data_IF_649169915559
#
_entry.id   IF_649169915559
#
_cell.length_a   1.000
_cell.length_b   1.000
_cell.length_c   1.000
_cell.angle_alpha   90.00
_cell.angle_beta   90.00
_cell.angle_gamma   90.00
#
_symmetry.space_group_name_H-M   'P 1'
#
loop_
_entity.id
_entity.type
_entity.pdbx_description
1 polymer ?
#
# COMPACT_ATOMS: atom_id res chain seq x y z
N UNK A 1 -55.91 -11.48 25.19
CA UNK A 1 -55.08 -11.18 23.58
C UNK A 1 -55.15 -9.71 23.06
N UNK A 2 -54.33 -9.05 23.77
CA UNK A 2 -53.76 -7.78 23.45
C UNK A 2 -52.07 -7.23 23.14
N UNK A 3 -52.84 -6.94 21.59
CA UNK A 3 -51.38 -6.82 20.64
C UNK A 3 -50.34 -5.19 21.15
N UNK A 4 -49.03 -5.42 21.17
CA UNK A 4 -48.22 -4.68 21.56
C UNK A 4 -47.49 -4.43 20.26
N UNK A 5 -47.38 -2.77 20.25
CA UNK A 5 -47.06 -2.13 19.05
C UNK A 5 -45.58 -2.29 19.28
N UNK A 6 -44.02 -2.45 18.76
CA UNK A 6 -43.06 -1.92 18.49
C UNK A 6 -42.52 -0.40 18.53
N UNK A 7 -42.44 0.07 19.65
CA UNK A 7 -41.76 1.81 19.28
C UNK A 7 -40.67 1.41 18.33
N UNK A 8 -40.51 2.67 17.28
CA UNK A 8 -39.54 3.07 16.39
C UNK A 8 -38.93 3.60 17.16
N UNK A 9 -37.31 3.34 17.53
CA UNK A 9 -36.11 3.84 18.45
C UNK A 9 -36.03 5.38 17.47
N UNK A 10 -35.53 6.06 17.88
CA UNK A 10 -35.53 7.42 17.56
C UNK A 10 -34.05 7.75 17.67
N UNK A 11 -33.77 8.03 16.17
CA UNK A 11 -32.34 8.41 15.77
C UNK A 11 -31.83 9.74 16.33
N UNK A 12 -30.77 9.34 17.65
CA UNK A 12 -30.35 11.24 18.37
C UNK A 12 -29.34 11.39 17.39
N UNK A 13 -29.12 12.52 17.27
CA UNK A 13 -28.35 13.59 16.35
C UNK A 13 -26.63 13.45 16.33
N UNK A 14 -26.39 12.49 17.86
CA UNK A 14 -25.30 12.94 18.23
C UNK A 14 -23.95 12.31 17.37
N UNK A 15 -24.44 11.00 16.03
CA UNK A 15 -22.96 11.01 14.89
C UNK A 15 -23.03 11.78 13.98
N UNK A 16 -23.67 12.81 13.89
CA UNK A 16 -23.79 13.89 13.29
C UNK A 16 -22.56 14.99 13.47
N UNK A 17 -22.23 15.35 14.59
CA UNK A 17 -21.56 16.37 15.19
C UNK A 17 -19.82 15.94 14.68
N UNK A 18 -20.20 14.29 15.13
CA UNK A 18 -18.37 13.41 15.11
C UNK A 18 -18.01 14.13 13.31
N UNK A 19 -18.77 13.77 12.44
CA UNK A 19 -18.31 13.44 11.32
C UNK A 19 -18.18 15.02 10.68
N UNK A 20 -18.99 16.04 11.35
CA UNK A 20 -18.34 17.55 10.65
C UNK A 20 -17.21 17.80 11.90
N UNK A 21 -16.90 17.46 13.03
CA UNK A 21 -15.33 17.09 13.65
C UNK A 21 -14.37 16.09 12.90
N UNK A 22 -14.68 15.68 11.91
CA UNK A 22 -13.50 15.24 11.18
C UNK A 22 -12.82 16.01 10.37
N UNK A 23 -14.11 16.50 9.56
CA UNK A 23 -13.36 17.55 8.62
C UNK A 23 -12.70 18.89 9.60
N UNK A 24 -13.45 18.94 11.00
CA UNK A 24 -12.92 20.11 11.06
C UNK A 24 -11.10 19.77 12.01
N UNK A 25 -11.34 18.29 12.64
CA UNK A 25 -10.17 18.29 13.60
C UNK A 25 -8.68 17.71 13.01
N UNK A 26 -8.84 17.33 11.52
CA UNK A 26 -7.76 17.83 10.49
C UNK A 26 -6.93 19.00 10.76
N UNK A 27 -7.94 19.87 10.88
CA UNK A 27 -7.33 21.29 11.53
C UNK A 27 -7.17 21.39 13.03
N UNK A 28 -7.23 20.78 14.04
CA UNK A 28 -7.62 20.83 15.32
C UNK A 28 -6.49 19.80 16.33
N UNK A 29 -6.02 19.16 15.62
CA UNK A 29 -5.01 18.55 16.36
C UNK A 29 -3.72 19.52 17.15
N UNK A 30 -4.25 20.44 18.20
CA UNK A 30 -3.07 21.23 18.82
C UNK A 30 -3.53 21.89 20.21
N UNK A 31 -4.05 20.96 21.11
CA UNK A 31 -4.78 21.12 22.80
C UNK A 31 -4.83 20.57 23.41
N UNK A 32 -4.01 19.87 23.88
CA UNK A 32 -3.47 18.90 24.86
C UNK A 32 -2.16 20.00 25.74
N UNK A 33 -2.37 21.05 26.40
CA UNK A 33 -0.58 21.06 27.17
C UNK A 33 -1.27 21.04 28.59
N UNK A 34 0.00 20.34 29.15
CA UNK A 34 -0.45 19.82 30.44
C UNK A 34 0.47 21.09 31.24
N UNK A 35 0.11 21.24 32.22
CA UNK A 35 0.42 22.48 33.07
C UNK A 35 1.96 22.46 34.08
N UNK A 36 3.01 22.30 33.61
CA UNK A 36 4.65 22.47 34.71
C UNK A 36 4.89 23.90 34.52
N UNK A 37 4.96 24.40 35.58
CA UNK A 37 5.92 25.53 35.95
C UNK A 37 7.20 26.10 35.50
N UNK A 38 7.98 27.13 35.87
CA UNK A 38 8.91 27.16 35.38
C UNK A 38 10.19 27.26 36.66
N UNK A 39 11.14 26.26 35.78
CA UNK A 39 12.58 25.95 36.61
C UNK A 39 13.71 26.29 35.62
N UNK A 40 14.92 27.11 36.08
CA UNK A 40 15.72 27.23 36.01
C UNK A 40 16.94 26.68 35.16
N UNK A 41 17.48 28.03 34.42
CA UNK A 41 18.55 27.87 33.47
C UNK A 41 19.79 27.14 34.08
N UNK A 42 20.38 26.41 33.57
CA UNK A 42 21.68 25.72 33.58
C UNK A 42 22.58 26.14 31.93
N UNK A 43 23.55 26.74 31.85
CA UNK A 43 24.60 26.92 30.79
C UNK A 43 25.41 25.72 30.48
N UNK A 44 25.66 25.07 29.61
CA UNK A 44 26.71 25.46 28.27
C UNK A 44 27.19 24.16 27.34
N UNK A 45 27.51 24.36 26.50
CA UNK A 45 28.13 25.52 25.61
C UNK A 45 27.99 24.87 24.33
N UNK A 46 28.58 26.25 23.19
CA UNK A 46 28.52 26.53 21.89
C UNK A 46 29.30 25.31 21.54
N UNK A 47 29.02 24.34 20.87
CA UNK A 47 29.67 23.74 19.44
C UNK A 47 30.09 23.95 18.13
N UNK A 48 30.43 24.62 17.67
CA UNK A 48 30.64 24.82 16.22
C UNK A 48 31.07 23.34 15.51
N UNK A 49 30.37 22.52 14.86
CA UNK A 49 30.35 21.64 14.51
C UNK A 49 29.99 21.44 13.03
N UNK A 50 30.80 21.37 11.51
CA UNK A 50 30.71 21.37 10.89
C UNK A 50 29.50 19.90 10.44
N UNK A 51 28.91 20.21 9.21
CA UNK A 51 27.67 19.45 8.72
C UNK A 51 28.55 18.54 8.11
N UNK A 52 29.17 17.55 7.94
CA UNK A 52 29.60 16.51 7.49
C UNK A 52 28.49 15.37 6.81
N UNK A 53 28.54 15.85 5.35
CA UNK A 53 27.76 14.55 5.26
C UNK A 53 28.11 13.33 5.42
N UNK A 54 27.37 12.64 5.81
CA UNK A 54 27.59 10.98 6.03
C UNK A 54 26.31 10.45 4.79
N UNK A 55 27.34 10.04 3.46
CA UNK A 55 26.66 8.89 2.80
C UNK A 55 26.74 7.90 3.35
N UNK A 56 25.42 7.27 3.92
CA UNK A 56 25.10 5.94 4.10
C UNK A 56 25.38 5.14 3.71
N UNK A 57 26.49 4.57 3.60
CA UNK A 57 27.34 3.43 2.67
C UNK A 57 26.09 2.22 2.91
N UNK A 58 25.28 1.52 1.99
CA UNK A 58 24.78 0.47 1.94
C UNK A 58 25.00 -0.73 1.87
N UNK A 59 26.35 -0.97 2.38
CA UNK A 59 27.02 -2.33 2.50
C UNK A 59 26.92 -2.94 4.10
N UNK A 60 26.05 -3.91 3.92
CA UNK A 60 25.39 -5.26 4.75
C UNK A 60 25.27 -5.76 3.55
N UNK A 61 25.93 -6.82 3.41
CA UNK A 61 26.03 -7.42 2.41
C UNK A 61 24.65 -9.30 2.55
N UNK A 62 23.82 -8.89 2.19
CA UNK A 62 22.83 -9.96 2.19
C UNK A 62 23.61 -11.22 1.30
N UNK A 63 22.90 -12.31 2.14
CA UNK A 63 23.92 -13.72 1.72
C UNK A 63 22.55 -14.65 0.95
N UNK A 64 22.73 -15.29 -0.83
CA UNK A 64 21.61 -15.87 -0.92
C UNK A 64 22.27 -16.97 -1.40
N UNK A 65 21.40 -17.90 -0.41
CA UNK A 65 21.68 -19.58 -0.73
C UNK A 65 21.05 -20.08 -1.71
N UNK A 66 21.41 -20.43 -2.86
CA UNK A 66 20.67 -21.38 -3.52
C UNK A 66 20.31 -22.52 -2.96
N UNK A 67 19.08 -23.41 -3.24
CA UNK A 67 19.11 -24.93 -3.01
C UNK A 67 20.10 -26.02 -3.21
N UNK A 68 20.70 -26.78 -2.36
CA UNK A 68 21.88 -27.91 -3.01
C UNK A 68 21.25 -28.54 -4.17
N UNK A 69 22.25 -28.88 -5.16
CA UNK A 69 21.76 -29.70 -6.04
C UNK A 69 21.79 -31.05 -6.07
N UNK A 70 21.73 -31.24 -4.92
CA UNK A 70 21.76 -33.10 -4.23
C UNK A 70 20.21 -33.31 -3.84
N UNK A 71 19.03 -32.80 -3.85
CA UNK A 71 17.98 -33.25 -3.57
C UNK A 71 17.25 -33.53 -4.69
N UNK A 72 17.73 -32.89 -6.04
CA UNK A 72 16.81 -33.31 -7.16
C UNK A 72 17.42 -34.50 -7.50
N UNK A 73 16.99 -35.45 -7.54
CA UNK A 73 16.22 -36.63 -8.35
C UNK A 73 16.51 -36.51 -9.51
N UNK A 74 17.00 -36.85 -10.40
CA UNK A 74 16.69 -36.52 -12.29
C UNK A 74 15.98 -38.20 -12.51
N UNK A 75 14.73 -38.38 -11.75
CA UNK A 75 14.42 -39.80 -11.92
C UNK A 75 12.58 -39.13 -12.30
N UNK A 76 12.45 -38.91 -13.69
CA UNK A 76 11.28 -39.20 -13.92
C UNK A 76 9.97 -38.44 -13.37
N UNK A 77 9.97 -36.89 -13.55
CA UNK A 77 8.74 -36.01 -13.63
C UNK A 77 8.33 -35.72 -14.97
N UNK A 78 7.07 -36.60 -15.57
CA UNK A 78 6.15 -36.05 -16.47
C UNK A 78 5.81 -34.69 -16.41
N UNK A 79 5.89 -33.91 -17.09
CA UNK A 79 4.91 -32.64 -17.13
C UNK A 79 3.47 -33.02 -16.07
N UNK A 80 3.55 -32.73 -14.73
CA UNK A 80 2.91 -32.36 -14.19
C UNK A 80 2.06 -30.62 -14.63
N UNK A 81 1.46 -30.83 -14.73
CA UNK A 81 0.69 -29.46 -15.22
C UNK A 81 1.00 -28.66 -14.54
N UNK A 82 1.88 -27.34 -14.88
CA UNK A 82 1.89 -25.89 -14.13
C UNK A 82 1.32 -25.50 -13.70
N UNK A 83 0.63 -25.23 -12.59
CA UNK A 83 -0.71 -24.75 -12.21
C UNK A 83 -0.94 -23.07 -13.20
N UNK A 84 -1.45 -23.19 -14.03
CA UNK A 84 -1.40 -22.22 -14.74
C UNK A 84 -2.11 -20.61 -14.29
N UNK A 85 -0.84 -19.60 -13.02
CA UNK A 85 -1.04 -18.95 -12.95
C UNK A 85 -1.48 -17.87 -14.09
N UNK A 86 -2.43 -16.80 -13.91
CA UNK A 86 -3.17 -15.66 -14.21
C UNK A 86 -2.28 -14.74 -13.95
N UNK A 87 -0.99 -13.88 -15.12
CA UNK A 87 -0.50 -12.42 -14.90
C UNK A 87 -1.84 -11.60 -14.42
N UNK A 88 -2.82 -11.00 -15.00
CA UNK A 88 -4.14 -10.31 -14.72
C UNK A 88 -4.47 -10.21 -13.55
N UNK A 89 -4.07 -11.52 -12.74
CA UNK A 89 -4.55 -11.26 -11.72
C UNK A 89 -3.85 -10.58 -10.60
N UNK A 90 -2.59 -10.14 -11.04
CA UNK A 90 -1.69 -8.95 -10.35
C UNK A 90 -1.93 -7.56 -10.54
N UNK A 91 -1.77 -6.67 -9.84
CA UNK A 91 -2.38 -5.95 -9.29
C UNK A 91 -1.13 -4.52 -8.64
N UNK A 92 -1.35 -3.24 -9.15
CA UNK A 92 -0.46 -2.09 -8.30
C UNK A 92 -1.61 -0.83 -8.39
N UNK A 93 -2.37 -1.13 -6.97
CA UNK A 93 -3.43 0.32 -6.87
C UNK A 93 -2.73 1.02 -6.19
N UNK A 94 -3.07 2.23 -6.91
CA UNK A 94 -3.36 3.50 -5.45
C UNK A 94 -4.52 3.94 -5.02
N UNK A 95 -4.98 4.36 -4.16
CA UNK A 95 -5.92 5.08 -3.29
C UNK A 95 -6.22 6.63 -3.93
N UNK A 96 -7.01 6.92 -4.64
CA UNK A 96 -7.54 8.40 -5.60
C UNK A 96 -8.16 9.30 -3.92
N UNK A 97 -8.87 8.26 -3.26
CA UNK A 97 -9.24 9.14 -2.00
C UNK A 97 -9.80 8.02 -1.21
N UNK A 98 -10.10 8.41 -0.08
CA UNK A 98 -10.73 7.80 1.22
C UNK A 98 -12.02 9.06 1.71
N UNK A 99 -12.89 8.09 2.01
CA UNK A 99 -14.41 8.95 1.86
C UNK A 99 -15.08 8.79 3.18
N UNK A 100 -14.70 8.74 4.39
CA UNK A 100 -15.85 8.42 5.27
C UNK A 100 -17.39 8.59 5.75
N UNK A 101 -18.45 7.66 5.76
CA UNK A 101 -19.37 7.86 5.70
C UNK A 101 -20.16 7.66 7.31
N UNK A 102 -21.46 7.79 7.20
CA UNK A 102 -22.21 7.38 8.80
C UNK A 102 -22.19 5.85 8.75
N UNK A 103 -21.97 5.35 10.23
CA UNK A 103 -21.89 3.91 10.65
C UNK A 103 -22.97 3.44 11.32
N UNK A 104 -24.16 2.92 11.64
CA UNK A 104 -24.18 2.02 9.90
C UNK A 104 -24.50 3.19 8.82
N UNK A 105 -24.38 2.34 7.98
CA UNK A 105 -24.83 3.18 6.31
C UNK A 105 -26.74 3.53 7.19
N UNK A 106 -27.14 4.97 6.92
CA UNK A 106 -28.50 5.56 7.12
C UNK A 106 -29.67 4.42 6.32
N UNK A 107 -31.06 3.93 6.18
CA UNK A 107 -31.60 3.27 5.40
C UNK A 107 -31.97 4.26 4.62
N UNK A 108 -31.92 3.82 3.07
CA UNK A 108 -32.05 4.06 2.03
C UNK A 108 -30.91 5.19 1.00
N UNK A 109 -29.67 5.26 1.78
CA UNK A 109 -28.50 5.51 1.37
C UNK A 109 -27.94 4.78 0.22
N UNK A 110 -27.60 4.77 -1.17
CA UNK A 110 -27.81 4.45 -2.45
C UNK A 110 -25.83 4.25 -2.45
N UNK A 111 -25.39 3.40 -2.85
CA UNK A 111 -23.94 3.01 -3.08
C UNK A 111 -23.68 2.64 -4.18
N UNK A 112 -22.54 3.16 -4.77
CA UNK A 112 -21.89 4.17 -4.29
C UNK A 112 -22.27 5.77 -4.20
N UNK A 113 -21.45 6.19 -2.83
CA UNK A 113 -22.38 7.86 -3.03
C UNK A 113 -21.81 8.49 -3.69
N UNK A 114 -20.31 8.71 -3.44
CA UNK A 114 -19.23 9.84 -4.29
C UNK A 114 -19.50 10.03 -5.30
N UNK A 115 -20.16 9.18 -6.86
CA UNK A 115 -20.42 9.50 -7.56
C UNK A 115 -21.44 10.14 -8.09
N UNK A 116 -21.83 10.57 -6.91
CA UNK A 116 -23.58 11.52 -7.26
C UNK A 116 -23.48 12.87 -6.70
N UNK A 117 -22.03 12.94 -5.75
CA UNK A 117 -21.64 14.47 -5.35
C UNK A 117 -21.45 15.09 -6.51
N UNK A 118 -22.04 16.89 -6.40
CA UNK A 118 -22.32 17.28 -5.15
C UNK A 118 -24.01 17.27 -5.22
N UNK A 119 -24.56 16.63 -5.90
CA UNK A 119 -25.77 16.36 -6.77
C UNK A 119 -26.90 16.02 -6.07
N UNK A 120 -26.67 14.70 -4.75
CA UNK A 120 -27.54 14.09 -4.19
C UNK A 120 -26.13 14.09 -3.03
N UNK A 121 -26.46 15.05 -1.69
CA UNK A 121 -25.59 14.92 -0.46
C UNK A 121 -26.16 15.12 0.57
N UNK A 122 -27.28 14.58 0.80
CA UNK A 122 -28.24 14.20 2.05
C UNK A 122 -27.58 14.54 2.98
N UNK A 123 -26.57 14.17 3.56
CA UNK A 123 -25.85 13.96 4.81
C UNK A 123 -24.92 15.58 4.65
N UNK A 124 -24.63 16.58 4.06
CA UNK A 124 -24.42 17.72 4.21
C UNK A 124 -22.82 17.66 3.92
N UNK A 125 -22.24 16.58 3.67
CA UNK A 125 -20.91 16.13 3.19
C UNK A 125 -19.95 17.21 2.40
N UNK A 126 -18.36 17.14 2.73
CA UNK A 126 -17.40 17.46 1.65
C UNK A 126 -17.65 17.29 0.26
N UNK A 127 -18.00 18.20 -0.85
CA UNK A 127 -18.22 17.10 -1.94
C UNK A 127 -17.37 16.98 -2.60
N UNK A 128 -15.51 17.27 -2.01
CA UNK A 128 -14.41 16.73 -2.41
C UNK A 128 -13.60 16.04 -1.27
N UNK A 129 -13.84 14.51 -1.77
CA UNK A 129 -13.33 13.37 -0.87
C UNK A 129 -11.41 14.07 -0.71
N UNK A 130 -10.88 13.18 0.41
CA UNK A 130 -9.53 13.41 0.52
C UNK A 130 -9.11 12.48 0.36
N UNK A 131 -7.53 12.41 -0.20
CA UNK A 131 -6.43 11.31 -0.09
C UNK A 131 -5.38 11.77 1.20
N UNK A 132 -5.16 11.57 2.51
CA UNK A 132 -4.33 12.22 3.13
C UNK A 132 -3.10 11.06 3.34
N UNK A 133 -3.55 10.38 2.71
CA UNK A 133 -1.94 9.00 2.47
C UNK A 133 -1.44 9.30 1.14
N UNK A 134 0.00 8.34 0.63
CA UNK A 134 0.41 7.98 -0.49
C UNK A 134 0.17 6.30 0.10
N UNK A 135 -1.12 5.88 -0.42
CA UNK A 135 -1.43 4.75 -0.49
C UNK A 135 -0.81 3.56 -1.21
N UNK A 136 -0.53 2.59 -1.30
CA UNK A 136 -0.12 2.28 -2.77
C UNK A 136 0.15 0.59 -2.25
N UNK A 137 -1.05 -0.23 -3.18
CA UNK A 137 -1.06 -2.01 -2.55
C UNK A 137 -0.21 -2.97 -3.87
N UNK A 138 0.28 -3.83 -3.36
CA UNK A 138 0.79 -4.67 -4.87
C UNK A 138 0.54 -5.84 -4.22
N UNK A 139 0.12 -6.76 -5.24
CA UNK A 139 -0.98 -8.07 -5.27
C UNK A 139 -0.40 -8.82 -6.21
N UNK A 140 0.22 -9.99 -5.45
CA UNK A 140 0.55 -10.79 -6.66
C UNK A 140 -0.41 -11.85 -7.32
N UNK A 141 0.07 -12.39 -8.09
CA UNK A 141 -1.21 -13.29 -8.90
C UNK A 141 -1.97 -14.21 -7.60
N UNK A 142 -1.25 -15.29 -6.99
CA UNK A 142 -1.40 -15.91 -6.19
C UNK A 142 -2.62 -15.04 -4.81
N UNK A 143 -2.77 -13.98 -4.88
CA UNK A 143 -3.65 -13.31 -3.82
C UNK A 143 -2.85 -12.65 -2.79
N UNK A 144 -1.15 -12.57 -2.45
CA UNK A 144 -0.91 -12.29 -1.53
C UNK A 144 -0.61 -10.62 -2.30
N UNK A 145 -0.62 -9.98 -0.76
CA UNK A 145 -1.02 -8.13 -0.84
C UNK A 145 0.23 -7.72 0.10
N UNK A 146 0.38 -6.46 -0.51
CA UNK A 146 1.04 -5.29 0.84
C UNK A 146 0.68 -4.48 0.95
N UNK A 147 -0.20 -3.75 2.11
CA UNK A 147 -0.83 -2.14 2.34
C UNK A 147 0.12 -1.86 2.56
N UNK A 148 0.72 -0.22 2.20
CA UNK A 148 1.36 0.55 2.85
C UNK A 148 1.06 1.81 2.72
N UNK A 149 0.15 2.75 3.69
CA UNK A 149 -0.06 3.39 4.00
C UNK A 149 0.61 5.46 4.66
N UNK A 150 1.37 5.90 3.82
CA UNK A 150 2.26 6.90 4.29
C UNK A 150 1.28 8.30 4.67
N UNK A 151 1.28 8.85 6.02
CA UNK A 151 0.56 10.65 5.98
C UNK A 151 1.52 11.34 4.87
N UNK A 152 0.58 11.73 4.29
CA UNK A 152 1.23 13.69 3.04
C UNK A 152 1.48 14.40 4.27
N UNK A 153 2.68 15.20 4.34
CA UNK A 153 3.15 16.01 4.95
C UNK A 153 1.34 17.25 5.82
N UNK A 154 1.37 16.94 6.57
CA UNK A 154 0.55 17.85 7.49
C UNK A 154 1.23 19.12 7.41
N UNK A 155 0.40 20.26 7.28
CA UNK A 155 1.09 21.07 8.11
C UNK A 155 0.90 21.63 9.39
N UNK A 156 2.39 21.84 10.17
CA UNK A 156 2.72 22.42 11.17
C UNK A 156 1.67 22.88 12.39
N UNK A 157 1.01 22.38 13.41
CA UNK A 157 0.46 23.64 13.94
C UNK A 157 -0.67 24.82 13.31
N UNK A 158 -1.12 24.14 12.48
CA UNK A 158 -2.42 25.00 11.58
C UNK A 158 -1.79 26.21 10.87
N UNK A 159 -0.79 25.87 10.83
CA UNK A 159 -0.32 26.65 9.16
C UNK A 159 -0.96 25.84 7.94
N UNK A 160 -1.55 27.09 7.03
CA UNK A 160 -2.15 26.10 5.66
C UNK A 160 -0.93 25.83 4.72
N UNK A 161 0.52 25.90 5.40
CA UNK A 161 1.22 26.03 4.11
C UNK A 161 2.28 24.99 4.70
N UNK A 162 2.69 23.59 4.23
CA UNK A 162 4.15 22.78 4.29
C UNK A 162 5.14 23.64 4.46
N UNK A 163 6.28 23.48 5.55
CA UNK A 163 7.70 24.28 5.43
C UNK A 163 8.29 23.50 4.03
N UNK A 164 8.77 24.50 3.27
CA UNK A 164 9.85 24.51 2.15
C UNK A 164 10.58 23.18 2.50
N UNK A 165 10.80 22.43 1.08
CA UNK A 165 11.85 21.10 1.58
C UNK A 165 11.27 20.06 2.69
N UNK A 166 10.23 19.66 3.00
CA UNK A 166 9.89 18.40 3.72
C UNK A 166 9.76 17.56 2.73
N UNK A 167 9.99 16.28 3.09
CA UNK A 167 9.89 15.32 2.50
C UNK A 167 8.67 15.16 2.11
N UNK A 168 8.11 14.50 0.95
CA UNK A 168 6.69 14.10 0.51
C UNK A 168 6.39 12.63 0.82
N UNK A 169 7.29 11.89 1.16
CA UNK A 169 6.98 10.73 1.80
C UNK A 169 8.12 10.52 3.05
N UNK A 170 7.65 9.74 4.23
CA UNK A 170 9.02 9.63 5.35
C UNK A 170 10.47 8.99 4.52
N UNK A 171 11.40 9.29 4.95
CA UNK A 171 12.45 8.75 4.79
C UNK A 171 13.38 8.68 6.09
N UNK A 172 13.23 8.22 7.32
CA UNK A 172 13.71 8.56 8.46
C UNK A 172 13.00 7.63 9.85
N UNK A 173 13.57 6.97 10.39
CA UNK A 173 13.49 6.01 11.16
C UNK A 173 12.23 6.40 12.34
N UNK A 174 11.12 7.39 11.96
CA UNK A 174 9.93 7.70 12.86
C UNK A 174 8.74 7.19 11.63
N UNK A 175 8.17 6.70 13.10
CA UNK A 175 6.82 5.84 12.80
C UNK A 175 5.57 6.62 12.60
N UNK A 176 5.74 7.78 13.31
CA UNK A 176 4.65 8.44 13.24
C UNK A 176 4.15 8.85 12.14
N UNK A 177 4.38 8.84 10.59
CA UNK A 177 4.29 9.17 9.10
C UNK A 177 3.56 7.85 8.82
N UNK A 178 3.43 6.69 9.73
CA UNK A 178 2.93 5.28 9.26
C UNK A 178 1.16 5.16 9.77
N UNK A 179 0.29 5.90 8.42
CA UNK A 179 -1.10 5.43 9.14
C UNK A 179 -1.26 4.20 9.04
N UNK A 180 -1.05 3.00 8.17
CA UNK A 180 -1.65 1.63 8.25
C UNK A 180 -0.12 1.35 7.61
N UNK A 181 0.15 -0.03 7.68
CA UNK A 181 1.01 -1.11 7.02
C UNK A 181 -0.08 -2.48 7.20
N UNK A 182 -0.17 -3.20 5.98
CA UNK A 182 -0.79 -4.51 6.59
C UNK A 182 -0.73 -5.63 5.18
N UNK A 183 -0.55 -7.08 5.58
CA UNK A 183 -0.19 -7.47 4.31
C UNK A 183 -1.02 -8.98 4.73
N UNK A 184 -1.47 -9.83 3.39
CA UNK A 184 -1.43 -10.92 3.95
C UNK A 184 -2.62 -11.30 2.35
N UNK A 185 -3.71 -11.80 2.87
CA UNK A 185 -3.90 -13.16 1.38
C UNK A 185 -5.43 -12.01 0.92
N UNK A 186 -5.58 -12.19 -0.20
CA UNK A 186 -6.76 -11.00 -0.28
C UNK A 186 -7.69 -12.15 -1.24
N UNK A 187 -9.17 -12.35 -1.23
CA UNK A 187 -9.99 -12.77 -2.27
C UNK A 187 -10.67 -11.99 -2.63
N UNK A 188 -11.40 -12.38 -3.61
CA UNK A 188 -12.71 -11.56 -4.29
C UNK A 188 -13.56 -12.14 -5.18
N UNK A 189 -14.72 -12.16 -4.87
CA UNK A 189 -16.15 -12.84 -5.69
C UNK A 189 -17.15 -12.03 -6.02
N UNK A 190 -17.53 -12.38 -7.56
CA UNK A 190 -18.84 -11.94 -7.68
C UNK A 190 -19.94 -12.22 -7.00
N UNK A 191 -20.85 -10.61 -6.67
CA UNK A 191 -22.01 -10.81 -5.87
C UNK A 191 -22.96 -11.02 -6.81
N UNK A 192 -23.59 -12.32 -6.39
CA UNK A 192 -24.69 -13.03 -7.23
C UNK A 192 -26.12 -11.84 -8.00
N UNK A 193 -26.01 -11.48 -8.97
CA UNK A 193 -27.27 -10.98 -9.04
C UNK A 193 -27.21 -9.44 -9.20
N UNK A 194 -26.33 -8.97 -8.53
CA UNK A 194 -25.98 -7.70 -7.99
C UNK A 194 -24.83 -6.89 -8.87
N UNK A 195 -25.78 -5.88 -9.98
CA UNK A 195 -24.70 -5.63 -11.10
C UNK A 195 -24.43 -3.96 -10.65
N UNK A 196 -23.33 -2.96 -11.11
CA UNK A 196 -23.35 -1.47 -11.31
C UNK A 196 -22.66 -1.27 -12.57
N UNK A 197 -23.67 -0.56 -13.21
CA UNK A 197 -23.35 -0.20 -14.39
C UNK A 197 -22.94 -1.46 -15.67
N UNK A 198 -23.47 -2.17 -15.57
CA UNK A 198 -23.36 -3.74 -16.20
C UNK A 198 -22.47 -4.34 -16.09
N UNK A 199 -21.49 -4.29 -14.88
CA UNK A 199 -20.61 -4.53 -14.05
C UNK A 199 -20.85 -5.33 -13.25
N UNK A 200 -20.67 -6.87 -12.69
CA UNK A 200 -20.66 -7.39 -11.58
C UNK A 200 -19.79 -6.96 -10.20
N UNK A 201 -21.05 -5.93 -9.24
CA UNK A 201 -19.79 -6.04 -8.23
C UNK A 201 -19.48 -7.06 -7.66
N UNK A 202 -17.99 -6.59 -6.77
CA UNK A 202 -17.80 -8.18 -6.30
C UNK A 202 -17.60 -7.85 -4.76
N UNK A 203 -17.45 -9.06 -3.88
CA UNK A 203 -17.17 -8.79 -2.29
C UNK A 203 -15.91 -9.18 -2.19
N UNK A 204 -14.79 -8.24 -1.88
CA UNK A 204 -13.64 -8.62 -1.69
C UNK A 204 -13.16 -8.64 0.02
N UNK A 205 -12.23 -9.57 0.43
CA UNK A 205 -12.10 -9.79 1.89
C UNK A 205 -10.57 -9.84 1.34
N UNK A 206 -10.08 -8.97 2.70
CA UNK A 206 -8.35 -9.17 2.87
C UNK A 206 -8.19 -9.71 4.58
N UNK A 207 -7.55 -10.56 4.40
CA UNK A 207 -7.29 -11.30 5.54
C UNK A 207 -5.51 -11.19 6.34
N UNK A 208 -5.73 -10.32 6.95
CA UNK A 208 -4.56 -9.89 7.54
C UNK A 208 -3.70 -10.75 8.24
N UNK A 209 -2.16 -11.13 7.69
CA UNK A 209 -1.24 -11.99 7.66
C UNK A 209 0.13 -11.42 8.89
N UNK A 210 -0.22 -9.81 8.95
CA UNK A 210 0.93 -9.15 9.51
C UNK A 210 0.03 -7.74 9.68
N UNK A 211 -0.01 -6.83 10.54
CA UNK A 211 -1.05 -5.90 10.93
C UNK A 211 -0.14 -4.60 11.71
N UNK A 212 0.47 -3.45 11.09
CA UNK A 212 0.93 -2.20 12.37
C UNK A 212 0.52 -2.25 13.44
N UNK A 213 -0.81 -2.30 13.21
CA UNK A 213 -2.02 -1.64 14.71
C UNK A 213 -1.67 -2.71 15.56
N UNK A 214 -1.64 -4.23 15.76
CA UNK A 214 -1.84 -5.51 15.93
C UNK A 214 -0.55 -5.85 16.44
N UNK A 215 -0.42 -7.14 17.10
CA UNK A 215 0.89 -8.10 17.41
C UNK A 215 0.98 -8.91 16.52
N UNK A 216 2.22 -9.35 15.91
CA UNK A 216 2.45 -10.09 14.95
C UNK A 216 1.92 -11.07 14.58
N UNK A 217 1.58 -11.64 15.88
CA UNK A 217 0.83 -12.69 15.75
C UNK A 217 -0.84 -13.01 16.25
N UNK A 218 -0.71 -11.96 16.20
CA UNK A 218 -2.88 -11.70 16.83
C UNK A 218 -3.23 -12.67 15.96
N UNK A 219 -4.42 -13.22 16.78
CA UNK A 219 -4.98 -14.77 16.01
C UNK A 219 -6.08 -13.58 15.11
N UNK A 220 -6.71 -13.99 13.84
CA UNK A 220 -7.45 -13.32 13.16
C UNK A 220 -8.53 -12.65 13.75
N UNK A 221 -9.01 -13.35 14.88
CA UNK A 221 -10.54 -12.20 15.66
C UNK A 221 -10.47 -11.58 16.70
N UNK A 222 -8.87 -11.20 16.87
CA UNK A 222 -8.28 -10.10 17.58
C UNK A 222 -8.63 -8.51 15.97
N UNK A 223 -8.38 -9.00 14.86
CA UNK A 223 -8.15 -7.90 13.80
C UNK A 223 -9.58 -7.86 13.39
N UNK A 224 -10.30 -6.88 13.50
CA UNK A 224 -11.41 -6.42 12.63
C UNK A 224 -11.16 -7.06 11.30
N UNK A 225 -12.63 -7.18 11.01
CA UNK A 225 -12.63 -7.79 9.56
C UNK A 225 -12.46 -6.83 8.35
N UNK A 226 -11.40 -6.52 7.10
CA UNK A 226 -11.19 -6.19 6.06
C UNK A 226 -12.25 -7.03 5.22
N UNK A 227 -13.04 -5.73 4.70
CA UNK A 227 -13.91 -6.52 3.66
C UNK A 227 -15.10 -5.22 2.88
N UNK A 228 -14.66 -5.66 1.66
CA UNK A 228 -15.68 -4.31 0.88
C UNK A 228 -16.09 -4.92 -0.63
N UNK A 229 -17.46 -4.04 -0.56
CA UNK A 229 -18.04 -4.08 -2.11
C UNK A 229 -17.30 -3.18 -3.08
N UNK A 230 -16.93 -3.96 -4.30
CA UNK A 230 -15.98 -3.44 -5.17
C UNK A 230 -17.38 -3.02 -6.34
N UNK A 231 -17.05 -1.39 -6.80
CA UNK A 231 -17.99 -1.32 -7.66
C UNK A 231 -17.11 -0.48 -8.80
N UNK A 232 -16.90 -1.14 -9.63
CA UNK A 232 -15.98 -0.64 -11.32
C UNK A 232 -16.63 0.32 -12.31
N UNK A 233 -16.43 1.35 -12.06
CA UNK A 233 -16.40 2.55 -13.15
C UNK A 233 -15.90 3.19 -14.29
N UNK A 234 -16.83 3.11 -15.35
CA UNK A 234 -16.57 3.25 -16.56
C UNK A 234 -14.98 3.82 -17.26
N UNK A 235 -13.94 4.84 -16.09
CA UNK A 235 -12.90 5.03 -16.18
C UNK A 235 -11.98 3.61 -16.12
N UNK A 236 -12.80 3.08 -15.71
CA UNK A 236 -11.48 1.68 -14.59
C UNK A 236 -11.09 1.80 -13.13
N UNK A 237 -11.34 3.04 -13.04
CA UNK A 237 -10.97 3.22 -11.35
C UNK A 237 -12.32 2.28 -10.49
N UNK A 238 -11.81 1.30 -9.31
CA UNK A 238 -12.86 0.77 -8.67
C UNK A 238 -13.56 1.63 -7.29
N UNK A 239 -14.49 1.79 -6.60
CA UNK A 239 -14.58 1.99 -5.61
C UNK A 239 -15.28 0.96 -4.49
N UNK A 240 -14.34 0.78 -3.74
CA UNK A 240 -14.77 0.15 -2.48
C UNK A 240 -15.88 0.42 -1.43
N UNK A 241 -16.69 0.06 -1.33
CA UNK A 241 -17.69 0.42 -0.01
C UNK A 241 -17.49 -0.53 1.30
N UNK A 242 -17.11 -0.44 2.46
CA UNK A 242 -16.59 -1.27 3.55
C UNK A 242 -17.12 -0.29 4.45
N UNK A 243 -16.65 -0.81 5.84
CA UNK A 243 -16.27 -0.39 7.29
C UNK A 243 -15.36 -0.76 7.93
N UNK A 244 -14.44 0.14 8.58
CA UNK A 244 -13.39 -0.17 9.49
C UNK A 244 -13.29 0.77 10.85
N UNK A 245 -12.51 0.34 11.16
CA UNK A 245 -12.02 1.48 12.52
C UNK A 245 -11.25 2.57 12.45
N UNK A 246 -12.17 3.68 12.15
CA UNK A 246 -11.35 5.25 12.14
C UNK A 246 -10.37 4.90 13.01
N UNK A 247 -9.09 5.44 12.46
CA UNK A 247 -7.88 5.39 12.87
C UNK A 247 -7.65 6.48 14.06
N UNK A 248 -8.40 7.26 14.44
CA UNK A 248 -8.21 8.31 15.56
C UNK A 248 -8.90 7.93 16.22
N UNK A 249 -10.49 7.88 16.15
CA UNK A 249 -11.33 7.93 17.04
C UNK A 249 -11.71 6.21 17.55
N UNK A 250 -11.13 5.39 16.74
CA UNK A 250 -11.00 3.33 17.44
C UNK A 250 -12.63 3.47 17.02
N UNK A 251 -13.47 4.41 17.18
CA UNK A 251 -15.02 4.04 16.39
C UNK A 251 -15.66 3.49 14.78
N UNK A 252 -16.00 2.40 14.87
CA UNK A 252 -16.33 1.82 13.35
C UNK A 252 -17.17 3.10 12.33
N UNK A 253 -16.41 2.94 11.30
CA UNK A 253 -17.24 3.74 10.04
C UNK A 253 -17.15 3.30 8.98
N UNK A 254 -18.39 3.50 7.96
CA UNK A 254 -18.48 3.17 6.60
C UNK A 254 -17.33 4.12 6.01
N UNK A 255 -17.00 3.79 5.30
CA UNK A 255 -16.24 4.36 3.84
C UNK A 255 -16.06 4.11 2.72
N UNK A 256 -16.37 5.38 1.81
CA UNK A 256 -15.49 4.42 0.22
C UNK A 256 -14.30 5.29 -0.21
N UNK A 257 -13.55 4.11 -0.73
CA UNK A 257 -12.53 4.17 -1.17
C UNK A 257 -12.35 3.86 -2.85
N UNK A 258 -11.78 5.23 -3.34
CA UNK A 258 -12.09 4.89 -4.91
C UNK A 258 -10.14 4.73 -5.10
N UNK A 259 -10.01 3.38 -5.68
CA UNK A 259 -8.76 3.36 -6.13
C UNK A 259 -8.35 3.51 -7.68
N UNK A 260 -7.50 3.17 -7.72
CA UNK A 260 -7.00 3.20 -9.33
C UNK A 260 -5.67 2.55 -9.91
N UNK A 261 -5.85 1.18 -10.58
CA UNK A 261 -4.77 0.43 -10.99
C UNK A 261 -3.54 1.09 -11.13
N UNK A 262 -2.59 0.96 -11.43
CA UNK A 262 -1.33 1.43 -11.60
C UNK A 262 -0.55 0.51 -12.88
N UNK A 263 -0.33 0.41 -14.22
CA UNK A 263 0.22 -0.40 -15.04
C UNK A 263 1.81 -1.02 -14.60
N UNK A 264 1.39 -2.28 -14.79
CA UNK A 264 2.78 -3.20 -14.07
C UNK A 264 3.96 -2.73 -15.37
N UNK A 265 5.11 -2.03 -14.72
CA UNK A 265 5.89 -2.09 -16.18
C UNK A 265 6.99 -2.76 -15.85
N UNK A 266 7.55 -3.42 -16.71
CA UNK A 266 9.33 -3.99 -16.60
C UNK A 266 10.34 -2.54 -16.17
N UNK A 267 11.26 -3.36 -15.68
CA UNK A 267 12.30 -2.95 -15.07
C UNK A 267 13.33 -2.37 -16.20
N UNK A 268 13.05 -2.56 -17.48
CA UNK A 268 13.96 -1.89 -18.98
C UNK A 268 13.60 -0.40 -18.89
N UNK A 269 14.26 -0.30 -19.23
CA UNK A 269 14.94 1.61 -19.23
C UNK A 269 13.82 2.08 -20.42
N UNK A 270 13.25 1.40 -21.56
CA UNK A 270 12.37 2.00 -22.84
C UNK A 270 10.84 1.97 -22.17
N UNK A 271 10.91 1.28 -21.19
CA UNK A 271 9.58 0.68 -21.20
C UNK A 271 8.97 2.24 -20.44
N UNK A 272 9.56 2.15 -19.39
CA UNK A 272 9.48 3.19 -18.60
C UNK A 272 9.18 4.91 -19.53
N UNK A 273 10.05 4.68 -20.54
CA UNK A 273 10.61 5.73 -21.24
C UNK A 273 9.02 6.01 -21.86
N UNK A 274 8.60 5.04 -22.37
CA UNK A 274 7.56 4.88 -23.56
C UNK A 274 6.16 5.56 -22.76
N UNK A 275 5.78 4.76 -21.10
CA UNK A 275 4.94 5.08 -20.15
C UNK A 275 4.99 6.59 -19.80
N UNK A 276 6.48 7.08 -19.62
CA UNK A 276 6.35 8.57 -19.11
C UNK A 276 5.72 9.47 -20.21
N UNK A 277 6.19 9.61 -21.73
CA UNK A 277 6.01 10.01 -22.78
C UNK A 277 4.51 9.92 -23.30
N UNK A 278 3.95 9.10 -23.36
CA UNK A 278 2.26 8.91 -23.24
C UNK A 278 1.69 9.75 -22.50
N UNK A 279 2.01 9.34 -21.55
CA UNK A 279 1.22 10.25 -20.27
C UNK A 279 1.49 11.65 -19.74
N UNK A 280 2.94 12.16 -20.77
CA UNK A 280 2.98 13.46 -21.02
C UNK A 280 2.49 14.22 -21.54
N UNK A 281 1.99 13.95 -22.85
CA UNK A 281 1.58 14.41 -24.04
C UNK A 281 -0.45 14.25 -23.70
N UNK A 282 -0.76 13.85 -22.74
CA UNK A 282 -2.32 13.81 -22.13
C UNK A 282 -3.41 12.97 -22.94
N UNK A 283 -2.63 11.92 -23.37
CA UNK A 283 -3.41 10.74 -23.92
C UNK A 283 -3.80 10.02 -22.61
N UNK A 284 -5.31 9.76 -22.53
CA UNK A 284 -6.19 8.73 -21.90
C UNK A 284 -5.30 7.29 -21.55
N UNK A 285 -5.03 6.82 -20.57
CA UNK A 285 -4.59 5.65 -20.97
C UNK A 285 -5.64 4.72 -21.46
N UNK A 286 -6.97 5.02 -20.96
CA UNK A 286 -8.35 4.23 -21.50
C UNK A 286 -8.81 4.19 -23.22
N UNK A 287 -7.24 5.10 -23.26
CA UNK A 287 -8.11 5.14 -24.87
C UNK A 287 -6.60 4.74 -25.91
N UNK A 288 -5.78 4.14 -25.34
CA UNK A 288 -4.75 3.29 -25.94
C UNK A 288 -5.32 1.78 -26.36
N UNK A 289 -5.72 1.68 -27.79
CA UNK A 289 -5.48 0.32 -28.33
C UNK A 289 -3.81 -0.45 -28.12
N UNK A 290 -4.07 -1.60 -27.95
CA UNK A 290 -2.87 -2.76 -27.99
C UNK A 290 -2.00 -2.19 -28.70
N UNK A 291 -0.52 -2.62 -28.38
CA UNK A 291 0.64 -1.27 -28.96
C UNK A 291 0.29 -1.81 -30.64
N UNK A 292 0.45 -0.72 -31.29
CA UNK A 292 0.72 -0.02 -33.00
C UNK A 292 1.99 -1.69 -33.25
N UNK A 293 1.69 -1.98 -34.62
CA UNK A 293 2.75 -3.15 -34.43
C UNK A 293 4.38 -3.34 -34.48
N UNK A 294 5.07 -4.01 -33.68
CA UNK A 294 6.05 -4.71 -33.52
C UNK A 294 7.25 -4.35 -34.52
N UNK A 295 7.94 -3.47 -33.39
CA UNK A 295 9.38 -3.34 -34.08
C UNK A 295 10.54 -4.89 -34.34
N UNK A 296 11.03 -4.79 -35.15
CA UNK A 296 11.24 -5.86 -35.58
C UNK A 296 12.92 -6.39 -34.54
N UNK A 297 12.44 -6.46 -33.28
CA UNK A 297 12.70 -7.00 -31.98
C UNK A 297 12.54 -7.62 -30.85
N UNK A 298 12.61 -8.85 -30.44
CA UNK A 298 11.37 -9.08 -28.90
C UNK A 298 10.68 -7.83 -28.50
N UNK A 299 9.66 -7.32 -28.01
CA UNK A 299 8.99 -6.27 -27.77
C UNK A 299 8.63 -6.05 -26.48
N UNK A 300 9.10 -6.79 -25.66
CA UNK A 300 8.08 -7.27 -24.23
C UNK A 300 9.64 -7.62 -23.09
N UNK A 301 9.84 -6.24 -22.37
CA UNK A 301 10.79 -6.74 -21.01
C UNK A 301 9.80 -7.39 -20.08
N UNK A 302 11.00 -8.21 -19.34
CA UNK A 302 10.82 -8.82 -18.62
C UNK A 302 9.61 -8.54 -16.97
N UNK A 303 8.57 -8.37 -16.78
CA UNK A 303 8.13 -8.30 -15.41
C UNK A 303 8.07 -9.44 -14.24
N UNK A 304 8.06 -8.89 -13.83
CA UNK A 304 8.31 -10.10 -12.03
C UNK A 304 7.60 -9.80 -11.26
N UNK A 305 6.71 -10.46 -10.42
CA UNK A 305 6.26 -11.00 -9.25
C UNK A 305 7.43 -11.24 -8.22
N UNK A 306 7.75 -10.97 -7.05
CA UNK A 306 8.34 -11.78 -6.26
C UNK A 306 8.07 -11.41 -4.82
N UNK A 307 7.95 -12.44 -3.97
CA UNK A 307 7.27 -12.50 -2.90
C UNK A 307 8.24 -13.50 -2.35
N UNK A 308 9.17 -12.40 -0.75
CA UNK A 308 9.54 -13.03 -0.07
C UNK A 308 9.14 -13.09 1.23
N UNK A 309 8.71 -13.71 2.18
CA UNK A 309 8.37 -13.75 3.33
C UNK A 309 9.82 -14.34 4.68
N UNK A 310 9.12 -13.73 5.72
CA UNK A 310 9.86 -13.92 6.91
C UNK A 310 9.05 -14.71 8.07
N UNK A 311 8.98 -15.86 8.92
CA UNK A 311 8.30 -16.07 9.81
C UNK A 311 9.20 -16.56 11.26
N UNK A 312 9.34 -15.87 12.51
CA UNK A 312 9.80 -16.23 13.57
C UNK A 312 8.92 -16.43 14.56
N UNK A 313 8.63 -17.18 14.76
CA UNK A 313 7.08 -17.66 15.74
C UNK A 313 8.85 -17.96 17.27
N UNK A 314 9.27 -17.43 17.25
CA UNK A 314 10.11 -17.75 18.72
C UNK A 314 9.58 -16.58 19.68
N UNK A 315 9.61 -16.98 20.76
CA UNK A 315 8.24 -16.49 22.24
C UNK A 315 9.50 -14.57 22.04
N UNK A 316 10.70 -15.35 21.96
CA UNK A 316 12.23 -14.09 22.00
C UNK A 316 11.91 -13.08 20.77
N UNK A 317 11.64 -13.35 19.64
CA UNK A 317 11.94 -12.68 18.67
C UNK A 317 10.37 -12.00 17.63
N UNK A 318 9.41 -13.04 17.67
CA UNK A 318 8.39 -12.70 17.14
C UNK A 318 7.86 -11.83 16.32
N UNK A 319 8.47 -12.21 14.84
CA UNK A 319 8.58 -11.53 13.79
C UNK A 319 7.64 -12.29 12.67
N UNK A 320 7.31 -10.95 12.05
CA UNK A 320 6.58 -11.48 10.62
C UNK A 320 7.18 -10.76 9.37
N UNK A 321 7.37 -10.70 8.48
CA UNK A 321 7.73 -10.23 7.12
C UNK A 321 7.08 -10.37 6.06
N UNK A 322 6.77 -9.43 5.37
CA UNK A 322 6.72 -9.93 3.48
C UNK A 322 6.83 -8.68 2.54
N UNK A 323 7.34 -9.17 1.72
CA UNK A 323 8.32 -7.94 0.78
C UNK A 323 7.82 -8.68 -0.85
N UNK A 324 6.66 -7.85 -1.70
CA UNK A 324 6.52 -8.03 -2.64
C UNK A 324 7.45 -7.10 -3.97
N UNK A 325 8.46 -7.48 -4.71
CA UNK A 325 8.46 -6.52 -6.07
C UNK A 325 7.24 -6.93 -6.90
N UNK A 326 6.79 -6.42 -7.47
CA UNK A 326 5.96 -6.32 -8.82
C UNK A 326 5.95 -5.02 -9.68
N UNK A 327 6.91 -5.68 -10.50
CA UNK A 327 7.37 -4.87 -11.69
C UNK A 327 8.49 -4.06 -11.27
N UNK A 328 8.22 -2.48 -11.18
CA UNK A 328 9.14 -1.22 -11.03
C UNK A 328 8.68 -0.69 -9.74
N UNK A 329 7.83 -1.31 -8.74
CA UNK A 329 7.63 -1.39 -7.17
C UNK A 329 8.54 -2.36 -6.71
N UNK A 330 8.52 -2.29 -5.24
CA UNK A 330 8.32 -3.44 -4.19
C UNK A 330 8.59 -2.30 -3.30
N UNK A 331 7.58 -3.50 -1.98
CA UNK A 331 7.09 -3.26 -0.67
C UNK A 331 7.24 -3.54 0.14
N UNK A 332 8.07 -3.45 0.97
CA UNK A 332 8.35 -4.66 2.32
C UNK A 332 7.80 -4.09 3.23
N UNK A 333 7.20 -5.22 4.46
CA UNK A 333 6.66 -5.10 5.23
C UNK A 333 7.23 -5.68 6.48
N UNK A 334 7.97 -5.29 7.59
CA UNK A 334 8.65 -6.46 8.84
C UNK A 334 8.09 -5.51 10.01
N UNK A 335 7.91 -6.91 11.02
CA UNK A 335 7.10 -6.66 12.15
C UNK A 335 8.15 -7.52 12.87
N UNK A 336 8.46 -6.78 14.32
CA UNK A 336 9.33 -7.68 15.10
C UNK A 336 8.89 -7.19 16.89
N UNK A 337 8.21 -7.89 17.64
CA UNK A 337 7.16 -7.62 18.36
C UNK A 337 6.57 -6.24 18.11
N UNK A 338 6.58 -5.50 18.24
CA UNK A 338 5.89 -3.86 18.38
C UNK A 338 6.62 -2.97 17.54
N UNK A 339 7.49 -3.46 16.87
CA UNK A 339 8.37 -2.32 16.22
C UNK A 339 7.81 -2.81 14.45
N UNK A 340 7.55 -1.88 13.69
CA UNK A 340 7.09 -1.57 12.61
C UNK A 340 7.90 -1.21 11.81
N UNK A 341 8.73 -1.89 10.70
CA UNK A 341 9.76 -1.12 9.66
C UNK A 341 9.03 -1.36 8.45
N UNK A 342 8.89 -0.41 7.63
CA UNK A 342 8.70 -0.22 6.19
C UNK A 342 9.42 0.00 5.26
N UNK A 343 9.24 -0.21 3.92
CA UNK A 343 10.30 0.27 2.74
C UNK A 343 9.51 0.42 1.60
N UNK A 344 9.20 1.24 0.46
CA UNK A 344 8.68 1.36 -0.43
C UNK A 344 9.65 1.74 -1.50
N UNK A 345 10.16 1.02 -2.91
CA UNK A 345 11.01 1.08 -3.84
C UNK A 345 10.25 1.41 -4.58
N UNK A 346 11.04 2.27 -5.63
CA UNK A 346 10.60 2.17 -7.30
C UNK A 346 11.81 2.62 -7.76
N UNK A 347 11.40 1.50 -9.31
CA UNK A 347 12.71 1.83 -10.39
C UNK A 347 12.32 2.89 -11.01
N UNK A 348 13.34 4.22 -11.03
CA UNK A 348 12.97 5.12 -12.01
C UNK A 348 13.99 5.31 -13.22
N UNK A 349 13.90 6.43 -13.78
CA UNK A 349 14.62 6.83 -14.89
C UNK A 349 15.07 8.68 -14.86
N UNK A 350 16.32 8.47 -14.83
CA UNK A 350 16.71 9.47 -15.24
C UNK A 350 17.02 10.37 -15.79
N UNK A 351 16.30 10.94 -16.75
CA UNK A 351 16.81 11.65 -18.24
C UNK A 351 17.79 12.59 -18.35
N UNK A 352 19.24 12.34 -18.74
CA UNK A 352 20.08 13.04 -18.60
C UNK A 352 19.75 13.91 -20.05
N UNK A 353 19.49 15.17 -19.72
CA UNK A 353 18.96 16.27 -20.84
C UNK A 353 19.99 17.20 -21.70
N UNK A 354 21.33 16.68 -21.16
CA UNK A 354 22.34 17.67 -21.89
C UNK A 354 23.65 16.48 -22.76
N UNK A 355 23.53 15.33 -22.48
CA UNK A 355 23.95 14.32 -23.56
C UNK A 355 23.42 13.86 -24.35
N UNK A 356 21.93 13.52 -24.32
CA UNK A 356 20.92 12.78 -25.57
C UNK A 356 21.45 11.17 -25.38
N UNK A 357 22.39 10.22 -24.47
CA UNK A 357 22.80 9.52 -24.39
C UNK A 357 22.41 8.87 -23.22
N UNK A 358 22.07 7.28 -23.20
CA UNK A 358 21.81 6.47 -22.67
C UNK A 358 20.52 6.77 -21.04
N UNK A 359 19.46 6.52 -21.23
CA UNK A 359 19.00 6.61 -19.86
C UNK A 359 19.06 5.33 -19.26
N UNK A 360 19.74 4.98 -18.20
CA UNK A 360 19.77 4.73 -17.35
C UNK A 360 19.01 4.42 -15.90
N UNK A 361 18.39 3.15 -15.94
CA UNK A 361 17.21 3.32 -14.19
C UNK A 361 17.90 2.81 -13.26
N UNK A 362 17.61 3.49 -12.24
CA UNK A 362 18.19 3.05 -10.50
C UNK A 362 16.82 2.60 -10.02
N UNK A 363 16.91 1.83 -8.85
CA UNK A 363 16.03 1.65 -8.06
C UNK A 363 16.46 2.48 -6.70
N UNK A 364 15.52 3.52 -6.18
CA UNK A 364 14.96 4.43 -5.05
C UNK A 364 14.39 3.80 -3.94
N UNK A 365 15.37 4.00 -2.69
CA UNK A 365 14.02 4.18 -1.62
C UNK A 365 13.23 5.70 -1.66
N UNK A 366 12.27 5.37 -2.32
CA UNK A 366 11.43 6.48 -2.26
C UNK A 366 10.27 6.95 -0.76
N UNK A 367 10.20 5.98 0.28
CA UNK A 367 9.94 5.86 1.59
C UNK A 367 10.24 5.06 2.33
N UNK A 368 10.68 5.15 3.81
CA UNK A 368 11.00 4.47 4.69
C UNK A 368 10.33 4.98 5.85
N UNK A 369 10.42 3.98 7.16
CA UNK A 369 10.17 4.30 8.45
C UNK A 369 10.44 2.94 8.87
N UNK A 370 10.72 3.15 10.61
CA UNK A 370 11.29 1.75 11.71
C UNK A 370 12.84 2.30 10.83
N UNK A 371 13.42 0.88 12.39
CA UNK A 371 14.74 0.62 12.52
C UNK A 371 15.14 -0.51 12.19
N UNK A 372 14.23 -1.68 11.65
CA UNK A 372 14.98 -2.91 11.18
C UNK A 372 15.24 -2.57 9.83
N UNK A 373 16.04 -4.04 9.46
CA UNK A 373 16.73 -4.16 8.10
C UNK A 373 16.00 -5.11 6.80
N UNK A 374 15.11 -4.67 6.26
CA UNK A 374 14.52 -5.34 4.81
C UNK A 374 15.05 -5.46 3.94
N UNK A 375 15.28 -7.12 3.64
CA UNK A 375 16.32 -7.06 2.23
C UNK A 375 15.77 -6.74 1.05
N UNK A 376 15.02 -5.08 0.66
CA UNK A 376 14.15 -5.39 -0.23
C UNK A 376 15.20 -5.17 -1.69
N UNK A 377 16.63 -4.77 -1.79
CA UNK A 377 17.67 -4.71 -2.17
C UNK A 377 17.85 -6.24 -3.14
N UNK A 378 17.66 -7.40 -2.48
CA UNK A 378 17.66 -8.43 -3.13
C UNK A 378 16.97 -8.64 -3.87
N UNK A 379 15.82 -8.08 -3.99
CA UNK A 379 15.00 -7.85 -5.31
C UNK A 379 15.07 -7.18 -6.83
N UNK A 380 16.09 -6.11 -6.56
CA UNK A 380 16.58 -5.44 -7.66
C UNK A 380 16.74 -6.84 -9.06
N UNK A 381 17.45 -7.59 -8.84
CA UNK A 381 17.96 -8.34 -10.39
C UNK A 381 16.59 -9.53 -10.11
N UNK A 382 15.61 -9.26 -10.12
CA UNK A 382 14.06 -10.16 -10.55
C UNK A 382 14.79 -11.43 -11.20
N UNK A 383 15.32 -11.56 -12.14
CA UNK A 383 16.09 -12.94 -12.92
C UNK A 383 16.58 -13.72 -12.11
N UNK A 384 17.63 -13.34 -10.78
CA UNK A 384 18.10 -14.13 -9.94
C UNK A 384 17.61 -15.09 -9.09
N UNK A 385 16.49 -14.54 -8.86
CA UNK A 385 15.77 -14.99 -7.57
C UNK A 385 14.89 -16.05 -8.15
N UNK A 386 14.70 -17.15 -7.36
CA UNK A 386 14.05 -18.21 -7.91
C UNK A 386 13.07 -18.83 -6.41
N UNK A 387 11.92 -19.14 -6.43
CA UNK A 387 11.33 -20.21 -5.47
C UNK A 387 12.18 -20.81 -4.58
N UNK A 388 12.02 -20.94 -3.54
CA UNK A 388 12.76 -21.46 -2.48
C UNK A 388 14.06 -21.04 -2.06
N UNK A 389 14.61 -19.73 -2.65
CA UNK A 389 15.66 -19.36 -2.52
C UNK A 389 15.26 -18.90 -1.05
N UNK A 390 16.99 -18.97 -0.31
CA UNK A 390 16.95 -17.88 1.28
C UNK A 390 17.87 -17.05 1.32
N UNK A 391 17.29 -16.08 1.98
CA UNK A 391 17.94 -14.83 1.84
C UNK A 391 17.99 -14.43 3.14
N UNK A 392 19.55 -14.12 3.58
CA UNK A 392 20.18 -14.15 4.92
C UNK A 392 20.49 -12.74 4.80
N UNK A 393 20.12 -11.73 5.74
CA UNK A 393 20.06 -10.62 5.81
C UNK A 393 20.25 -9.87 7.38
N UNK A 394 21.08 -9.45 7.76
CA UNK A 394 21.37 -9.32 9.20
C UNK A 394 21.21 -10.83 10.15
N UNK A 395 20.29 -10.62 11.43
CA UNK A 395 20.13 -12.04 11.97
C UNK A 395 18.79 -12.97 10.97
N UNK A 396 18.51 -12.67 10.27
CA UNK A 396 16.78 -12.63 9.57
C UNK A 396 17.19 -13.67 8.57
N UNK A 397 16.12 -14.74 8.28
CA UNK A 397 16.18 -15.84 7.00
C UNK A 397 14.82 -15.06 6.43
N UNK A 398 14.80 -14.81 5.38
CA UNK A 398 13.93 -15.07 4.46
C UNK A 398 14.02 -15.82 3.08
N UNK A 399 12.53 -16.14 3.03
CA UNK A 399 12.31 -17.43 2.03
C UNK A 399 11.50 -16.53 0.44
N UNK A 400 11.82 -17.10 -0.30
CA UNK A 400 11.39 -16.79 -1.78
C UNK A 400 9.95 -17.46 -2.01
N UNK A 401 9.18 -17.33 -1.79
CA UNK A 401 7.52 -18.26 -1.53
C UNK A 401 7.13 -18.00 -3.19
N UNK A 402 7.34 -17.05 -3.90
CA UNK A 402 6.66 -16.74 -5.09
C UNK A 402 7.66 -15.84 -6.06
N UNK A 403 7.96 -16.33 -7.38
CA UNK A 403 8.41 -15.83 -8.43
C UNK A 403 8.30 -15.91 -9.64
N UNK A 404 7.21 -15.27 -10.16
CA UNK A 404 6.51 -15.05 -11.17
C UNK A 404 7.23 -14.35 -12.09
N UNK A 405 7.26 -14.58 -13.84
CA UNK A 405 7.69 -13.44 -14.45
C UNK A 405 6.80 -13.80 -15.95
N UNK A 406 6.67 -12.85 -17.11
CA UNK A 406 5.82 -12.61 -17.82
C UNK A 406 5.83 -11.38 -18.56
N UNK A 407 5.56 -11.60 -19.91
CA UNK A 407 5.58 -10.12 -21.12
C UNK A 407 4.43 -9.93 -21.60
N UNK A 408 4.11 -9.02 -22.00
CA UNK A 408 2.92 -8.50 -22.18
C UNK A 408 2.22 -9.08 -23.46
#
# INVERSE_FOLDING_TARGET
MAAINPATPDASPSGFQDLKTYVESTKTISKGKNKLGPGSLHSSPTLVGTASMFSVSSDETSTIEYPSSSEISEDEAGPEEEEGWDPEAASISSRVYIYPLPYPPPPGLEFPYSPNLPHWNPFNLASNPAEPTSTLVLSSPSGWFVDVRFLKPIPPNGTLVIPPGTPELPQDFDTRRLEWAFAGHASSEPIAGVMYLDQPVRHSIWTHWIDSRFHAFSPPSQIPPDEGDMYTLPSGDVLEVGSGLHPVTNHMVAYEELWRDIPILSTRSQDIVNYISANASGIPLSSMAPPLPSFNGSPTGLKHCILLRLQNASPAMQERGLIIRLGQYIQGFYKRGEENCVERWEYKIHVNTVSGDRVEGEWEKVAWCGGLLIPCSTLFEGERVKEGMRVSHAETVWVVEESFWWED
#
